data_IF_949290238162
#
_entry.id   IF_949290238162
#
_cell.length_a   1.000
_cell.length_b   1.000
_cell.length_c   1.000
_cell.angle_alpha   90.00
_cell.angle_beta   90.00
_cell.angle_gamma   90.00
#
_symmetry.space_group_name_H-M   'P 1'
#
loop_
_entity.id
_entity.type
_entity.pdbx_description
1 polymer ?
#
# COMPACT_ATOMS: atom_id res chain seq x y z
N UNK A 1 -2.83 19.91 -11.74
CA UNK A 1 -2.21 19.33 -10.03
C UNK A 1 -0.92 19.71 -9.69
N UNK A 2 -0.94 20.65 -8.72
CA UNK A 2 1.04 20.93 -8.78
C UNK A 2 1.88 19.77 -8.38
N UNK A 3 2.83 19.63 -8.61
CA UNK A 3 3.87 18.43 -8.60
C UNK A 3 4.05 18.36 -6.87
N UNK A 4 4.35 19.07 -6.34
CA UNK A 4 4.14 19.02 -4.72
C UNK A 4 2.90 18.43 -4.52
N UNK A 5 1.94 18.89 -4.81
CA UNK A 5 0.42 18.55 -4.39
C UNK A 5 0.31 16.83 -4.72
N UNK A 6 0.49 15.89 -5.94
CA UNK A 6 0.47 15.01 -6.79
C UNK A 6 1.60 14.00 -5.56
N UNK A 7 3.08 14.67 -5.56
CA UNK A 7 3.60 13.90 -4.60
C UNK A 7 2.89 13.79 -3.16
N UNK A 8 2.57 14.87 -2.70
CA UNK A 8 2.12 14.74 -0.93
C UNK A 8 0.98 14.02 -0.81
N UNK A 9 -0.24 13.53 -1.94
CA UNK A 9 -1.07 12.59 -2.27
C UNK A 9 -0.26 11.07 -2.48
N UNK A 10 0.53 11.08 -3.08
CA UNK A 10 1.10 9.92 -2.96
C UNK A 10 2.08 9.24 -1.31
N UNK A 11 2.54 10.16 -0.94
CA UNK A 11 3.72 9.98 0.32
C UNK A 11 2.32 9.88 1.53
N UNK A 12 1.13 10.51 1.15
CA UNK A 12 -0.01 10.34 1.84
C UNK A 12 -0.46 8.34 1.54
N UNK A 13 -1.32 8.23 0.59
CA UNK A 13 -1.12 6.98 0.12
C UNK A 13 -0.58 5.70 0.43
N UNK A 14 0.87 5.93 0.38
CA UNK A 14 1.78 5.06 1.06
C UNK A 14 2.19 5.09 2.57
N UNK A 15 1.77 5.84 3.07
CA UNK A 15 1.52 5.73 4.63
C UNK A 15 0.18 5.13 4.50
N UNK A 16 -0.84 5.25 4.22
CA UNK A 16 -2.32 4.40 4.30
C UNK A 16 -1.95 3.08 4.21
N UNK A 17 -1.59 2.65 3.06
CA UNK A 17 -1.12 1.37 2.66
C UNK A 17 -0.10 0.69 3.83
N UNK A 18 0.89 1.68 4.15
CA UNK A 18 1.77 0.94 5.43
C UNK A 18 1.03 0.53 6.96
N UNK A 19 0.08 1.28 7.02
CA UNK A 19 -0.71 1.71 8.63
C UNK A 19 -1.58 0.36 8.30
N UNK A 20 -2.70 0.22 6.94
CA UNK A 20 -3.42 -1.22 6.45
C UNK A 20 -2.71 -2.38 6.57
N UNK A 21 -1.80 -2.30 6.19
CA UNK A 21 -0.84 -3.66 6.21
C UNK A 21 -0.49 -4.00 7.45
N UNK A 22 0.25 -3.15 8.01
CA UNK A 22 0.40 -3.52 9.41
C UNK A 22 -0.38 -3.84 10.48
N UNK A 23 -2.21 -3.24 10.27
CA UNK A 23 -2.90 -3.72 10.71
C UNK A 23 -3.37 -5.00 10.19
N UNK A 24 -3.12 -5.86 9.07
CA UNK A 24 -3.77 -7.10 8.88
C UNK A 24 -2.83 -7.79 10.06
N UNK A 25 -1.11 -7.51 9.69
CA UNK A 25 -0.22 -8.69 10.06
C UNK A 25 -0.39 -8.44 11.79
N UNK A 26 -1.22 -7.25 12.53
CA UNK A 26 -1.45 -7.28 14.08
C UNK A 26 -2.66 -8.12 14.40
N UNK A 27 -3.70 -7.92 13.28
CA UNK A 27 -4.60 -9.07 13.96
C UNK A 27 -5.05 -10.17 13.25
N UNK A 28 -3.54 -10.70 12.85
CA UNK A 28 -3.38 -11.99 12.38
C UNK A 28 -4.54 -12.44 11.49
N UNK A 29 -4.82 -11.10 10.09
CA UNK A 29 -5.29 -12.06 9.31
C UNK A 29 -4.59 -11.80 8.02
N UNK A 30 -4.45 -12.97 6.94
CA UNK A 30 -4.08 -12.43 5.96
C UNK A 30 -4.25 -11.62 5.03
N UNK A 31 -3.19 -10.96 4.83
CA UNK A 31 -2.95 -9.44 3.76
C UNK A 31 -3.77 -9.85 2.70
N UNK A 32 -4.58 -8.87 2.79
CA UNK A 32 -5.51 -8.61 1.38
C UNK A 32 -4.71 -8.26 0.02
N UNK A 33 -3.50 -7.52 0.24
CA UNK A 33 -3.21 -7.14 -1.13
C UNK A 33 -1.98 -8.16 -1.75
N UNK A 34 -3.10 -8.75 -2.84
CA UNK A 34 -1.76 -10.18 -3.74
C UNK A 34 -0.45 -9.67 -3.99
N UNK A 35 -0.10 -8.09 -4.05
CA UNK A 35 1.16 -8.00 -4.42
C UNK A 35 1.99 -8.39 -3.12
N UNK A 36 1.25 -7.63 -1.65
CA UNK A 36 2.00 -7.90 -0.52
C UNK A 36 2.39 -9.50 -0.43
N UNK A 37 0.85 -10.18 -0.68
CA UNK A 37 1.33 -11.47 0.09
C UNK A 37 1.89 -12.61 -1.51
N UNK A 38 1.94 -12.08 -2.02
CA UNK A 38 2.85 -12.70 -3.31
C UNK A 38 4.34 -12.60 -3.34
N UNK A 39 4.41 -11.28 -2.39
CA UNK A 39 6.02 -10.78 -2.16
C UNK A 39 6.43 -11.41 -0.81
N UNK A 40 5.29 -11.74 0.09
CA UNK A 40 5.48 -12.43 1.24
C UNK A 40 5.92 -13.55 1.30
N UNK A 41 4.92 -14.75 0.28
CA UNK A 41 5.21 -15.89 -0.14
C UNK A 41 6.38 -16.00 -0.42
N UNK A 42 7.60 -15.02 -1.27
CA UNK A 42 8.38 -15.00 -1.50
C UNK A 42 9.29 -15.06 -1.13
N UNK A 43 9.55 -14.03 -0.29
CA UNK A 43 10.26 -14.31 1.18
C UNK A 43 10.22 -14.60 2.05
N UNK A 44 9.42 -15.60 2.53
CA UNK A 44 8.88 -16.26 3.70
C UNK A 44 8.54 -15.64 4.82
N UNK A 45 9.16 -14.44 4.72
CA UNK A 45 8.99 -13.53 6.11
C UNK A 45 7.71 -12.43 5.75
N UNK A 46 6.82 -11.87 6.45
CA UNK A 46 5.65 -10.47 6.08
C UNK A 46 6.20 -9.41 6.44
N UNK A 47 7.59 -9.22 7.36
CA UNK A 47 7.76 -7.88 7.09
C UNK A 47 8.60 -7.43 6.25
N UNK A 48 9.39 -8.78 5.58
CA UNK A 48 10.40 -8.90 4.32
C UNK A 48 9.83 -8.04 2.97
N UNK A 49 8.56 -8.59 2.88
CA UNK A 49 7.97 -8.86 1.53
C UNK A 49 6.84 -7.30 1.50
N UNK A 50 6.61 -6.87 3.14
CA UNK A 50 6.60 -5.51 2.72
C UNK A 50 7.19 -4.46 2.83
N UNK A 51 8.48 -4.93 3.12
CA UNK A 51 9.63 -3.87 3.10
C UNK A 51 10.11 -4.09 1.52
N UNK A 52 10.19 -5.03 0.74
CA UNK A 52 10.20 -4.83 -0.59
C UNK A 52 9.47 -4.00 -1.33
N UNK A 53 7.91 -4.30 -1.67
CA UNK A 53 7.03 -3.10 -2.10
C UNK A 53 6.81 -2.10 -1.71
N UNK A 54 7.56 -1.35 -0.48
CA UNK A 54 7.66 -0.07 0.23
C UNK A 54 8.57 0.65 -0.63
N UNK A 55 9.80 -0.11 -0.80
CA UNK A 55 10.75 0.53 -1.57
C UNK A 55 10.64 0.35 -3.02
N UNK A 56 9.73 -0.52 -3.43
CA UNK A 56 9.71 -0.44 -4.82
C UNK A 56 8.66 1.04 -5.37
N UNK A 57 7.75 1.05 -4.04
CA UNK A 57 6.66 2.24 -4.37
C UNK A 57 7.62 3.41 -4.26
N UNK A 58 8.94 3.26 -3.06
CA UNK A 58 9.53 4.49 -3.18
C UNK A 58 10.03 5.06 -4.34
N UNK A 59 10.95 4.08 -4.75
CA UNK A 59 12.07 4.60 -6.19
C UNK A 59 10.76 4.94 -7.13
N UNK A 60 9.96 3.74 -7.43
CA UNK A 60 8.29 4.46 -8.54
C UNK A 60 8.18 6.30 -8.24
N UNK A 61 8.02 6.61 -7.28
CA UNK A 61 7.78 7.74 -6.82
C UNK A 61 9.07 9.03 -7.08
N UNK A 62 10.29 8.50 -6.64
CA UNK A 62 11.12 9.34 -7.22
C UNK A 62 11.56 9.55 -8.03
N UNK A 63 11.12 8.18 -8.87
CA UNK A 63 11.83 8.53 -10.18
C UNK A 63 10.60 9.07 -11.43
N UNK A 64 9.56 9.04 -10.77
CA UNK A 64 8.58 9.78 -11.42
C UNK A 64 8.69 11.51 -11.14
N UNK A 65 9.23 12.10 -10.07
CA UNK A 65 9.47 13.19 -9.51
C UNK A 65 10.55 13.94 -10.72
N UNK A 66 12.12 12.95 -10.61
CA UNK A 66 12.92 13.25 -11.29
C UNK A 66 12.96 13.42 -12.57
N UNK A 67 11.74 12.26 -13.19
CA UNK A 67 11.76 12.84 -14.35
C UNK A 67 10.74 13.82 -15.38
N UNK A 68 10.01 14.28 -13.99
CA UNK A 68 8.98 15.51 -14.68
C UNK A 68 7.47 14.78 -15.59
N UNK A 69 7.18 13.30 -15.28
CA UNK A 69 6.30 12.28 -14.94
C UNK A 69 5.24 12.62 -14.67
N UNK A 70 4.63 13.54 -14.74
CA UNK A 70 3.46 14.06 -13.41
C UNK A 70 2.27 13.62 -13.99
N UNK A 71 2.15 12.44 -15.17
CA UNK A 71 1.20 11.81 -15.65
C UNK A 71 0.86 10.74 -14.59
N UNK A 72 2.35 9.98 -14.62
CA UNK A 72 2.84 8.71 -13.99
C UNK A 72 2.23 8.56 -12.52
N UNK A 73 2.67 9.64 -12.27
CA UNK A 73 2.96 10.15 -10.52
C UNK A 73 1.20 10.13 -10.23
N UNK A 74 0.00 10.71 -10.90
CA UNK A 74 -1.21 10.76 -11.10
C UNK A 74 -2.09 9.16 -11.43
N UNK A 75 -1.55 8.89 -12.25
CA UNK A 75 -2.09 7.33 -12.56
C UNK A 75 -1.69 6.20 -11.31
N UNK A 76 -0.40 6.49 -10.86
CA UNK A 76 0.03 5.45 -9.46
C UNK A 76 -0.82 5.76 -8.29
N UNK A 77 -0.84 7.36 -8.19
CA UNK A 77 -1.80 7.68 -6.98
C UNK A 77 -3.46 7.20 -7.07
N UNK A 78 -3.80 7.48 -8.07
CA UNK A 78 -5.26 6.79 -8.39
C UNK A 78 -4.81 4.52 -8.08
N UNK A 79 -4.39 3.92 -8.77
CA UNK A 79 -3.89 2.69 -8.36
C UNK A 79 -3.54 2.61 -6.73
N UNK A 80 -2.69 3.39 -5.99
CA UNK A 80 -2.61 3.36 -4.58
C UNK A 80 -4.23 3.88 -4.08
N UNK A 81 -4.55 4.43 -4.40
CA UNK A 81 -5.88 5.10 -3.70
C UNK A 81 -6.65 3.98 -3.63
N UNK A 82 -7.02 2.82 -4.80
CA UNK A 82 -7.84 2.07 -5.04
C UNK A 82 -6.99 0.57 -4.44
N UNK A 83 -5.92 0.32 -3.96
CA UNK A 83 -5.11 -0.30 -3.56
C UNK A 83 -5.39 0.00 -1.59
N UNK A 84 -5.43 0.69 -1.13
CA UNK A 84 -5.45 1.26 0.10
C UNK A 84 -7.03 1.13 0.22
N UNK A 85 -8.04 2.08 -0.46
CA UNK A 85 -9.74 1.36 -0.01
C UNK A 85 -10.09 -0.42 0.17
N UNK A 86 -9.32 -0.83 -0.63
CA UNK A 86 -9.31 -2.28 -0.97
C UNK A 86 -8.89 -2.95 0.69
N UNK A 87 -7.76 -2.51 0.62
CA UNK A 87 -7.22 -2.89 1.99
C UNK A 87 -7.86 -2.71 3.43
N UNK A 88 -8.86 -1.13 3.55
CA UNK A 88 -9.41 -1.06 4.16
C UNK A 88 -11.23 -2.29 4.32
N UNK A 89 -11.10 -2.12 3.00
CA UNK A 89 -12.91 -3.46 2.79
C UNK A 89 -12.48 -4.13 3.28
N UNK A 90 -11.19 -4.80 3.34
CA UNK A 90 -10.99 -6.52 3.79
C UNK A 90 -10.40 -6.25 5.54
N UNK A 91 -9.85 -4.90 5.82
CA UNK A 91 -9.74 -5.10 7.16
C UNK A 91 -10.99 -4.86 8.14
N UNK A 92 -12.15 -4.33 7.22
CA UNK A 92 -13.40 -3.76 7.85
C UNK A 92 -14.00 -5.10 8.11
N UNK A 93 -13.99 -5.80 7.07
CA UNK A 93 -14.83 -6.79 6.73
C UNK A 93 -13.86 -7.76 7.67
N UNK A 94 -12.82 -7.95 7.37
CA UNK A 94 -11.69 -9.39 8.45
C UNK A 94 -11.99 -8.97 10.05
N UNK A 95 -12.09 -8.04 10.56
CA UNK A 95 -12.62 -6.97 11.99
C UNK A 95 -13.97 -7.56 12.31
N UNK A 96 -15.01 -6.92 11.59
CA UNK A 96 -16.42 -6.90 11.84
C UNK A 96 -16.73 -8.48 11.52
N UNK A 97 -16.41 -9.32 10.86
CA UNK A 97 -16.83 -10.88 10.66
C UNK A 97 -15.98 -11.53 11.51
N UNK A 98 -15.83 -11.15 12.93
CA UNK A 98 -15.55 -11.86 14.62
C UNK A 98 -16.81 -11.73 15.16
N UNK A 99 -16.95 -12.86 15.73
CA UNK A 99 -18.30 -13.18 17.05
C UNK A 99 -16.88 -13.46 17.58
N UNK A 100 -17.38 -12.25 18.49
CA UNK A 100 -16.49 -12.61 20.25
C UNK A 100 -16.76 -13.35 20.97
N UNK A 101 -15.92 -14.40 21.55
CA UNK A 101 -16.36 -15.45 22.73
C UNK A 101 -16.54 -14.26 23.67
#
# INVERSE_FOLDING_TARGET
MSPARAFLVYAYLQALDLLTTLAFLMANVQEANPLVRQTIAWTGHPLAGLIVVKLAALGLGIVCWRTGRLRLLARANVFFAVVVAWNLLCLLLGLGGVPRP
#
